data_IF_518073201088
#
_entry.id   IF_518073201088
#
_cell.length_a   1.000
_cell.length_b   1.000
_cell.length_c   1.000
_cell.angle_alpha   90.00
_cell.angle_beta   90.00
_cell.angle_gamma   90.00
#
_symmetry.space_group_name_H-M   'P 1'
#
loop_
_entity.id
_entity.type
_entity.pdbx_description
1 polymer ?
#
# COMPACT_ATOMS: atom_id res chain seq x y z
N UNK A 1 10.14 12.84 -10.38
CA UNK A 1 10.74 11.56 -9.72
C UNK A 1 11.39 11.45 -8.82
N UNK A 2 12.08 10.75 -7.80
CA UNK A 2 13.20 10.94 -7.15
C UNK A 2 14.11 10.43 -8.01
N UNK A 3 14.23 9.69 -8.55
CA UNK A 3 15.30 8.63 -9.49
C UNK A 3 15.49 9.84 -10.37
N UNK A 4 14.62 10.54 -11.13
CA UNK A 4 15.04 11.51 -12.20
C UNK A 4 15.47 13.00 -11.76
N UNK A 5 15.63 13.38 -10.06
CA UNK A 5 16.50 14.03 -9.36
C UNK A 5 17.74 13.54 -9.36
N UNK A 6 17.86 12.64 -8.96
CA UNK A 6 19.11 12.40 -8.07
C UNK A 6 19.95 11.10 -9.06
N UNK A 7 19.49 10.54 -10.59
CA UNK A 7 19.83 9.95 -11.63
C UNK A 7 21.08 8.39 -11.15
N UNK A 8 20.22 8.08 -9.99
CA UNK A 8 20.70 6.85 -9.48
C UNK A 8 19.50 5.96 -8.48
N UNK A 9 19.78 4.38 -8.94
CA UNK A 9 18.59 3.70 -8.08
C UNK A 9 18.78 3.88 -6.30
N UNK A 10 19.97 4.11 -5.70
CA UNK A 10 20.08 4.21 -4.45
C UNK A 10 19.25 4.91 -3.92
N UNK A 11 18.19 4.55 -3.04
CA UNK A 11 17.16 5.28 -2.38
C UNK A 11 17.96 4.82 -0.61
N UNK A 12 18.34 3.90 -1.01
CA UNK A 12 19.09 3.63 0.83
C UNK A 12 20.48 4.49 1.26
N UNK A 13 20.79 5.28 0.30
CA UNK A 13 21.91 6.21 0.22
C UNK A 13 21.22 7.87 0.84
N UNK A 14 20.08 7.89 0.13
CA UNK A 14 19.37 9.41 0.10
C UNK A 14 18.53 9.12 1.19
N UNK A 15 18.11 7.98 1.91
CA UNK A 15 17.23 8.38 3.54
C UNK A 15 18.45 7.76 4.11
N UNK A 16 18.42 8.24 5.46
CA UNK A 16 19.52 7.65 5.95
C UNK A 16 19.00 6.53 6.50
N UNK A 17 17.82 6.55 7.19
CA UNK A 17 17.54 5.32 7.56
C UNK A 17 15.65 4.58 6.97
N UNK A 18 15.56 3.85 7.22
CA UNK A 18 14.10 3.49 7.00
C UNK A 18 13.39 1.98 7.47
N UNK A 19 12.18 1.91 7.19
CA UNK A 19 11.41 0.89 7.15
C UNK A 19 10.97 0.46 5.98
N UNK A 20 11.29 -0.22 4.16
CA UNK A 20 10.90 -0.59 3.27
C UNK A 20 10.60 -2.05 3.34
N UNK A 21 9.47 -2.50 3.92
CA UNK A 21 9.49 -4.49 3.52
C UNK A 21 9.79 -4.54 2.41
N UNK A 22 10.18 -5.96 2.27
CA UNK A 22 10.85 -6.13 0.77
C UNK A 22 12.20 -5.85 0.10
N UNK A 23 12.78 -4.67 0.67
CA UNK A 23 14.37 -4.52 0.84
C UNK A 23 15.55 -5.43 1.32
N UNK A 24 16.76 -5.17 0.90
CA UNK A 24 17.31 -6.43 1.62
C UNK A 24 17.92 -6.50 2.80
N UNK A 25 17.56 -6.99 3.50
CA UNK A 25 17.44 -6.90 4.99
C UNK A 25 19.15 -6.86 5.75
N UNK A 26 20.27 -6.76 5.13
CA UNK A 26 21.47 -7.17 5.78
C UNK A 26 22.17 -6.23 4.50
N UNK A 27 21.75 -5.39 3.93
CA UNK A 27 22.67 -4.56 2.90
C UNK A 27 21.89 -3.05 2.69
N UNK A 28 20.85 -2.90 3.21
CA UNK A 28 20.14 -1.55 2.95
C UNK A 28 19.91 -0.96 4.02
N UNK A 29 20.01 0.64 4.67
CA UNK A 29 19.05 0.91 5.52
C UNK A 29 17.73 1.33 5.19
N UNK A 30 17.06 1.17 4.63
CA UNK A 30 15.60 0.81 4.52
C UNK A 30 14.76 -0.10 5.07
N UNK A 31 16.21 -1.01 5.72
CA UNK A 31 15.43 -2.13 6.80
C UNK A 31 15.76 -1.64 7.86
N UNK A 32 16.23 -0.61 8.55
CA UNK A 32 17.16 -0.41 9.77
C UNK A 32 15.83 0.24 10.94
N UNK A 33 14.54 0.37 10.62
CA UNK A 33 13.93 0.97 11.05
C UNK A 33 13.06 -0.50 11.63
N UNK A 34 12.47 -0.78 10.62
CA UNK A 34 11.50 -2.54 10.66
C UNK A 34 11.74 -3.24 11.74
N UNK A 35 10.08 -3.15 12.59
CA UNK A 35 10.51 -4.04 13.56
C UNK A 35 10.22 -5.51 14.03
N UNK A 36 9.70 -6.10 12.74
CA UNK A 36 9.41 -7.75 12.77
C UNK A 36 8.27 -7.88 13.70
N UNK A 37 7.90 -9.14 13.93
CA UNK A 37 6.79 -9.46 14.28
C UNK A 37 6.71 -9.52 15.85
N UNK A 38 5.67 -9.84 16.07
CA UNK A 38 5.79 -9.78 18.16
C UNK A 38 5.54 -11.43 18.31
N UNK A 39 5.40 -12.05 17.25
CA UNK A 39 5.46 -14.00 17.43
C UNK A 39 6.53 -14.00 17.67
N UNK A 40 7.70 -13.29 17.12
CA UNK A 40 9.42 -13.77 17.29
C UNK A 40 9.82 -13.12 16.65
N UNK A 41 11.48 -13.36 16.31
CA UNK A 41 12.59 -12.65 15.67
C UNK A 41 12.58 -12.70 14.26
N UNK A 42 13.63 -12.45 13.47
CA UNK A 42 14.29 -12.87 12.28
C UNK A 42 12.91 -12.45 11.13
N UNK A 43 11.68 -11.78 11.53
CA UNK A 43 10.96 -11.51 10.72
C UNK A 43 10.53 -9.67 10.22
N UNK A 44 11.70 -9.05 10.29
CA UNK A 44 12.00 -7.76 10.15
C UNK A 44 11.82 -7.58 8.54
N UNK A 45 11.39 -6.52 8.39
CA UNK A 45 11.24 -6.01 6.85
C UNK A 45 10.67 -7.08 6.02
N UNK A 46 9.98 -8.00 5.98
CA UNK A 46 9.47 -9.29 5.27
C UNK A 46 8.15 -8.33 4.66
N UNK A 47 8.02 -8.59 3.27
CA UNK A 47 7.18 -8.34 2.85
C UNK A 47 5.45 -9.02 3.05
N UNK A 48 5.09 -8.90 4.04
CA UNK A 48 4.16 -9.25 4.90
C UNK A 48 3.18 -8.87 6.37
N UNK A 49 2.86 -9.13 6.56
CA UNK A 49 1.93 -8.87 8.03
C UNK A 49 2.28 -9.49 9.10
N UNK A 50 3.42 -10.51 9.15
CA UNK A 50 4.10 -10.55 10.01
C UNK A 50 5.59 -9.67 10.26
N UNK A 51 6.26 -8.49 9.69
CA UNK A 51 6.37 -7.43 9.42
C UNK A 51 5.34 -6.47 10.08
N UNK A 52 5.22 -5.80 11.52
CA UNK A 52 4.36 -4.63 11.76
C UNK A 52 4.42 -3.36 11.23
N UNK A 53 5.45 -3.42 10.57
CA UNK A 53 5.14 -2.20 9.62
C UNK A 53 5.47 -2.28 8.03
N UNK A 54 4.45 -3.01 8.26
CA UNK A 54 3.76 -3.47 6.85
C UNK A 54 2.61 -3.43 6.16
N UNK A 55 2.33 -2.47 4.80
CA UNK A 55 0.92 -2.08 4.68
C UNK A 55 0.58 -0.67 5.26
N UNK A 56 -0.02 -0.35 4.45
CA UNK A 56 -0.41 1.47 5.08
C UNK A 56 -0.30 1.58 6.36
N UNK A 57 -1.40 0.72 7.27
CA UNK A 57 -1.31 0.72 8.56
C UNK A 57 0.21 0.90 9.26
N UNK A 58 0.75 -0.22 8.70
CA UNK A 58 2.16 -0.40 9.19
C UNK A 58 3.00 1.04 8.96
N UNK A 59 3.18 1.07 8.10
CA UNK A 59 3.92 2.83 7.38
C UNK A 59 3.38 3.82 8.13
N UNK A 60 2.16 3.94 8.91
CA UNK A 60 1.53 4.75 9.41
C UNK A 60 2.45 4.83 10.63
N UNK A 61 1.97 3.38 11.12
CA UNK A 61 2.82 3.21 12.88
C UNK A 61 4.28 3.44 12.78
N UNK A 62 5.14 3.72 11.83
CA UNK A 62 6.54 3.80 11.53
C UNK A 62 6.68 4.75 11.64
N UNK A 63 5.65 6.07 11.17
CA UNK A 63 6.10 7.35 11.10
C UNK A 63 5.86 7.48 12.87
N UNK A 64 4.99 6.94 13.43
CA UNK A 64 4.69 7.46 14.87
C UNK A 64 5.37 7.37 15.40
N UNK A 65 5.81 6.15 15.64
CA UNK A 65 6.97 5.72 16.75
C UNK A 65 8.59 5.48 16.31
N UNK A 66 9.16 6.17 14.71
CA UNK A 66 10.54 6.17 14.59
C UNK A 66 10.93 7.16 13.10
N UNK A 67 9.91 7.23 12.57
CA UNK A 67 10.46 7.69 11.01
C UNK A 67 9.51 9.45 10.98
N UNK A 68 10.10 9.57 9.97
CA UNK A 68 10.14 11.02 9.75
C UNK A 68 8.95 11.20 8.31
N UNK A 69 8.48 10.73 7.97
CA UNK A 69 7.78 10.32 6.40
C UNK A 69 7.50 9.23 6.29
N UNK A 70 5.78 9.02 5.72
CA UNK A 70 5.78 7.63 5.44
C UNK A 70 4.77 8.14 4.11
N UNK A 71 4.89 6.88 3.07
CA UNK A 71 4.36 6.85 1.99
C UNK A 71 3.52 6.04 1.83
N UNK A 72 2.18 6.83 2.16
CA UNK A 72 0.54 6.11 2.22
C UNK A 72 -0.22 6.67 1.64
N UNK A 73 -1.85 5.91 1.50
CA UNK A 73 -2.64 6.43 0.78
C UNK A 73 -3.10 7.80 1.46
N UNK A 74 -4.06 8.26 1.23
CA UNK A 74 -4.83 9.49 1.85
C UNK A 74 -5.64 9.87 3.01
N UNK A 75 -6.55 8.24 2.77
CA UNK A 75 -7.48 7.74 4.06
C UNK A 75 -6.38 7.21 5.31
N UNK A 76 -5.06 6.83 5.52
CA UNK A 76 -4.39 5.62 6.53
C UNK A 76 -4.68 6.98 7.64
N UNK A 77 -4.24 7.76 7.44
CA UNK A 77 -3.99 9.01 8.92
C UNK A 77 -5.59 9.25 9.41
N UNK A 78 -6.19 9.67 8.64
CA UNK A 78 -7.86 9.16 9.08
C UNK A 78 -8.53 8.41 9.92
N UNK A 79 -8.22 6.50 9.16
CA UNK A 79 -8.48 5.49 9.78
C UNK A 79 -7.63 4.99 10.90
N UNK A 80 -6.13 6.07 11.16
CA UNK A 80 -5.56 5.39 12.49
C UNK A 80 -5.55 6.27 12.79
N UNK A 81 -6.27 7.71 13.25
CA UNK A 81 -6.49 8.38 13.86
C UNK A 81 -8.02 9.01 14.49
N UNK A 82 -8.05 9.98 16.14
CA UNK A 82 -9.47 10.21 16.75
C UNK A 82 -10.06 9.28 16.75
N UNK A 83 -9.67 7.77 17.62
CA UNK A 83 -10.48 6.37 17.98
C UNK A 83 -10.71 5.68 16.83
N UNK A 84 -10.75 5.77 15.77
CA UNK A 84 -10.85 5.07 14.60
C UNK A 84 -10.27 4.09 14.53
N UNK A 85 -8.26 3.43 15.46
CA UNK A 85 -8.01 2.48 15.78
C UNK A 85 -7.70 2.47 17.26
N UNK A 86 -8.07 0.84 17.32
CA UNK A 86 -7.89 1.05 19.02
C UNK A 86 -6.70 0.14 19.78
N UNK A 87 -5.58 0.36 18.69
CA UNK A 87 -4.41 -0.11 18.85
C UNK A 87 -3.91 0.71 19.86
N UNK A 88 -2.56 0.36 20.74
CA UNK A 88 -2.19 0.83 21.75
C UNK A 88 -1.37 2.25 21.09
N UNK A 89 -0.55 2.07 20.14
CA UNK A 89 0.10 3.16 19.33
C UNK A 89 -0.50 4.42 18.43
N UNK A 90 -1.79 3.77 18.45
CA UNK A 90 -2.72 4.83 17.67
C UNK A 90 -3.71 5.80 18.50
N UNK A 91 -4.08 4.49 19.65
CA UNK A 91 -5.67 5.47 20.46
C UNK A 91 -5.47 7.15 20.77
N UNK A 92 -4.41 7.64 21.14
CA UNK A 92 -3.97 9.19 21.19
C UNK A 92 -4.00 10.09 20.48
N UNK A 93 -3.67 9.10 19.05
CA UNK A 93 -3.41 10.02 18.27
C UNK A 93 -4.58 11.04 17.39
N UNK A 94 -4.02 12.07 17.14
CA UNK A 94 -5.06 13.14 16.24
C UNK A 94 -4.43 13.43 14.86
N UNK A 95 -5.84 13.97 13.72
CA UNK A 95 -5.35 13.75 12.52
C UNK A 95 -4.73 15.30 12.43
N UNK A 96 -5.16 15.64 13.14
CA UNK A 96 -4.65 17.66 13.05
C UNK A 96 -3.06 17.54 13.28
N UNK A 97 -2.19 16.22 14.30
CA UNK A 97 -0.80 16.32 14.23
C UNK A 97 -0.26 15.54 13.23
N UNK A 98 -0.20 15.84 11.73
CA UNK A 98 -0.11 15.26 10.86
C UNK A 98 -0.52 15.86 9.42
N UNK A 99 0.21 16.10 8.36
CA UNK A 99 0.16 17.07 7.49
C UNK A 99 0.59 16.36 5.98
N UNK A 100 0.04 16.11 4.86
CA UNK A 100 0.55 15.93 3.87
C UNK A 100 1.54 16.68 2.82
N UNK A 101 2.72 16.02 2.45
CA UNK A 101 3.44 16.98 1.54
C UNK A 101 3.51 16.84 0.04
N UNK A 102 3.40 18.38 -0.91
CA UNK A 102 2.90 18.44 -2.02
C UNK A 102 4.49 18.67 -2.91
N UNK A 103 4.11 18.32 -3.63
CA UNK A 103 4.98 18.17 -5.00
C UNK A 103 5.63 19.91 -5.24
N UNK A 104 5.09 20.61 -4.75
CA UNK A 104 5.49 22.04 -4.91
C UNK A 104 6.46 22.32 -3.47
N UNK A 105 6.69 21.43 -2.80
CA UNK A 105 7.38 22.00 -1.63
C UNK A 105 6.21 22.39 -0.20
N UNK A 106 5.19 22.62 -0.51
CA UNK A 106 4.58 23.13 0.81
C UNK A 106 3.84 22.12 1.64
N UNK A 107 3.22 22.08 2.06
CA UNK A 107 2.73 21.24 3.52
C UNK A 107 1.04 21.71 3.52
N UNK A 108 0.30 20.57 3.46
CA UNK A 108 -1.47 20.92 3.49
C UNK A 108 -1.97 19.85 4.85
N UNK A 109 -3.05 20.18 5.74
CA UNK A 109 -4.04 19.45 6.72
C UNK A 109 -4.40 17.90 5.70
N UNK A 110 -4.54 16.95 6.36
CA UNK A 110 -4.52 15.71 6.07
C UNK A 110 -5.72 16.05 5.30
N UNK A 111 -6.76 16.69 5.71
CA UNK A 111 -8.04 16.78 4.62
C UNK A 111 -7.83 17.39 3.62
N UNK A 112 -6.74 17.94 3.09
CA UNK A 112 -6.36 18.79 1.71
C UNK A 112 -5.64 17.89 0.61
N UNK A 113 -5.61 16.51 1.50
CA UNK A 113 -4.79 15.33 0.11
C UNK A 113 -5.23 15.21 -1.29
N UNK A 114 -6.55 15.70 -1.15
CA UNK A 114 -7.36 15.24 -2.82
C UNK A 114 -6.19 16.29 -3.46
N UNK A 115 -6.10 17.65 -2.92
CA UNK A 115 -5.65 18.46 -3.44
C UNK A 115 -3.43 18.94 -3.39
N UNK A 116 -3.09 18.07 -3.02
CA UNK A 116 -2.12 17.54 -2.61
C UNK A 116 -1.60 16.15 -2.44
N UNK A 117 -1.25 15.28 -3.23
CA UNK A 117 -1.23 13.91 -3.46
C UNK A 117 0.28 13.72 -4.38
N UNK A 118 0.43 12.21 -4.58
CA UNK A 118 0.94 11.80 -5.11
C UNK A 118 0.25 10.89 -6.23
N UNK A 119 -0.24 10.53 -7.77
CA UNK A 119 -0.67 10.09 -8.23
C UNK A 119 -0.79 8.45 -7.73
N UNK A 120 -1.76 7.90 -7.60
CA UNK A 120 -2.13 6.42 -7.88
C UNK A 120 -3.32 5.81 -8.23
N UNK A 121 -3.62 4.25 -8.82
CA UNK A 121 -4.88 3.67 -9.26
C UNK A 121 -5.25 2.69 -7.69
N UNK A 122 -6.36 2.48 -8.22
CA UNK A 122 -7.16 2.08 -6.91
C UNK A 122 -6.49 0.42 -7.29
N UNK A 123 -6.81 -0.31 -6.21
CA UNK A 123 -6.21 -2.06 -6.57
C UNK A 123 -7.27 -2.58 -7.31
N UNK A 124 -7.09 -3.47 -7.81
CA UNK A 124 -7.41 -4.24 -8.82
C UNK A 124 -7.36 -5.80 -8.54
N UNK A 125 -8.22 -6.67 -8.67
CA UNK A 125 -8.04 -7.86 -9.13
C UNK A 125 -7.27 -8.23 -10.06
N UNK A 126 -6.58 -9.26 -10.52
CA UNK A 126 -6.15 -10.01 -11.68
C UNK A 126 -6.59 -11.37 -11.91
N UNK A 127 -6.18 -11.62 -13.12
CA UNK A 127 -6.55 -12.99 -13.45
C UNK A 127 -6.13 -13.24 -14.68
N UNK A 128 -5.59 -14.51 -14.95
CA UNK A 128 -5.05 -14.66 -16.67
C UNK A 128 -6.56 -14.45 -17.53
N UNK A 129 -6.43 -14.43 -18.49
CA UNK A 129 -7.13 -14.33 -19.94
C UNK A 129 -8.05 -15.43 -19.91
N UNK A 130 -7.97 -16.39 -19.92
CA UNK A 130 -8.70 -17.54 -19.99
C UNK A 130 -9.81 -17.56 -18.95
N UNK A 131 -9.56 -17.07 -17.50
CA UNK A 131 -10.34 -17.09 -16.58
C UNK A 131 -11.46 -15.60 -15.92
N UNK A 132 -10.60 -14.77 -16.55
CA UNK A 132 -10.92 -12.88 -16.34
C UNK A 132 -12.49 -13.31 -16.10
N UNK A 133 -13.33 -13.67 -17.55
CA UNK A 133 -14.90 -13.84 -17.07
C UNK A 133 -15.26 -14.56 -15.79
N UNK A 134 -14.64 -15.49 -15.82
CA UNK A 134 -15.54 -17.09 -14.80
C UNK A 134 -14.80 -15.58 -13.19
N UNK A 135 -13.90 -15.45 -13.12
CA UNK A 135 -13.83 -15.01 -12.00
C UNK A 135 -14.39 -13.59 -11.35
N UNK A 136 -14.73 -12.92 -12.79
CA UNK A 136 -15.59 -11.07 -12.31
C UNK A 136 -16.98 -12.37 -12.18
N UNK A 137 -17.25 -12.81 -12.57
CA UNK A 137 -18.75 -13.29 -12.62
C UNK A 137 -18.95 -13.96 -10.91
N UNK A 138 -17.87 -14.76 -10.41
CA UNK A 138 -18.04 -15.15 -9.50
C UNK A 138 -17.34 -14.25 -8.23
N UNK A 139 -16.78 -13.64 -8.54
CA UNK A 139 -16.51 -12.42 -7.65
C UNK A 139 -17.85 -11.34 -7.46
N UNK A 140 -18.69 -11.29 -8.31
CA UNK A 140 -19.81 -10.34 -8.26
C UNK A 140 -20.91 -10.91 -7.46
N UNK A 141 -21.04 -12.59 -7.92
CA UNK A 141 -21.98 -13.24 -6.70
C UNK A 141 -21.63 -13.31 -5.37
N UNK A 142 -20.10 -13.09 -5.13
CA UNK A 142 -19.57 -13.32 -3.53
C UNK A 142 -19.27 -11.81 -2.76
N UNK A 143 -19.25 -10.83 -3.74
CA UNK A 143 -19.76 -9.70 -2.54
C UNK A 143 -21.03 -8.98 -2.54
N UNK A 144 -22.19 -9.75 -3.51
CA UNK A 144 -23.59 -9.71 -3.30
C UNK A 144 -24.39 -10.38 -2.04
N UNK A 145 -23.90 -11.36 -1.30
CA UNK A 145 -23.60 -11.96 -0.65
C UNK A 145 -23.06 -11.56 0.54
N UNK A 146 -21.83 -11.41 0.59
CA UNK A 146 -20.60 -11.01 1.81
C UNK A 146 -20.20 -9.62 1.59
N UNK A 147 -20.21 -8.77 0.59
CA UNK A 147 -20.01 -7.22 0.40
C UNK A 147 -20.53 -6.40 1.80
N UNK A 148 -20.34 -5.31 1.39
CA UNK A 148 -20.62 -4.15 2.74
C UNK A 148 -22.02 -3.71 3.00
N UNK A 149 -23.21 -4.83 2.39
CA UNK A 149 -24.42 -4.97 2.42
C UNK A 149 -24.42 -5.74 3.77
N UNK A 150 -23.95 -6.11 4.08
CA UNK A 150 -23.64 -7.37 5.28
C UNK A 150 -23.61 -6.26 6.82
N UNK A 151 -24.65 -6.64 7.73
CA UNK A 151 -24.52 -5.78 8.57
C UNK A 151 -23.82 -6.00 10.04
N UNK A 152 -23.70 -7.39 10.19
CA UNK A 152 -23.39 -8.22 11.27
C UNK A 152 -22.21 -8.87 10.90
N UNK A 153 -21.16 -8.41 10.98
CA UNK A 153 -19.54 -8.96 10.65
C UNK A 153 -18.76 -9.53 11.92
N UNK A 154 -19.84 -9.15 12.68
CA UNK A 154 -19.29 -10.59 14.22
C UNK A 154 -19.60 -11.72 14.32
N UNK A 155 -20.95 -11.98 13.85
CA UNK A 155 -21.57 -13.37 13.57
C UNK A 155 -21.40 -14.33 12.06
N UNK A 156 -21.40 -13.10 11.08
CA UNK A 156 -21.13 -13.20 9.54
C UNK A 156 -19.72 -13.44 9.16
N UNK A 157 -19.83 -14.03 7.64
CA UNK A 157 -18.56 -13.63 7.38
C UNK A 157 -18.77 -12.45 5.92
N UNK A 158 -17.78 -11.47 6.54
CA UNK A 158 -17.56 -9.86 5.59
C UNK A 158 -16.42 -10.25 5.04
N UNK A 159 -16.62 -10.18 3.47
CA UNK A 159 -15.70 -9.75 2.63
C UNK A 159 -14.53 -8.81 2.36
N UNK A 160 -14.88 -7.34 2.86
CA UNK A 160 -14.21 -6.47 2.91
C UNK A 160 -13.97 -5.59 4.16
N UNK A 161 -13.92 -6.93 5.28
CA UNK A 161 -13.61 -6.30 6.83
C UNK A 161 -12.82 -7.84 7.11
N UNK A 162 -11.27 -7.19 7.93
CA UNK A 162 -10.45 -8.13 8.73
C UNK A 162 -10.42 -8.17 9.79
N UNK A 163 -9.83 -9.25 10.38
CA UNK A 163 -9.92 -9.07 11.64
C UNK A 163 -8.14 -8.50 12.20
N UNK A 164 -7.49 -7.94 11.14
CA UNK A 164 -6.09 -6.90 10.94
C UNK A 164 -6.21 -6.07 10.50
N UNK A 165 -5.44 -6.55 9.56
CA UNK A 165 -5.08 -4.99 8.27
C UNK A 165 -5.44 -5.67 6.94
N UNK A 166 -6.07 -4.80 6.14
CA UNK A 166 -5.96 -5.50 4.46
C UNK A 166 -6.34 -6.86 4.34
N UNK A 167 -6.47 -7.73 4.97
CA UNK A 167 -6.58 -9.22 4.28
C UNK A 167 -7.39 -9.41 2.76
N UNK A 168 -6.62 -10.07 2.02
CA UNK A 168 -7.09 -10.50 0.53
C UNK A 168 -7.79 -8.76 0.15
N UNK A 169 -8.74 -8.21 0.99
CA UNK A 169 -8.96 -6.39 0.21
C UNK A 169 -9.01 -5.80 1.28
N UNK A 170 -8.76 -4.46 0.63
CA UNK A 170 -8.30 -3.51 1.45
C UNK A 170 -9.80 -3.01 2.23
N UNK A 171 -9.34 -2.79 4.07
CA UNK A 171 -10.66 -2.65 4.52
C UNK A 171 -11.90 -1.53 4.40
N UNK A 172 -10.91 -1.01 3.54
CA UNK A 172 -12.22 0.54 3.02
C UNK A 172 -13.03 0.10 1.42
N UNK A 173 -12.34 -0.85 1.24
CA UNK A 173 -13.45 -1.93 -0.01
C UNK A 173 -15.01 -1.39 -0.02
N UNK A 174 -15.05 -0.48 -0.77
CA UNK A 174 -16.88 -0.60 -0.74
C UNK A 174 -17.44 -1.46 -1.45
N UNK A 175 -16.87 -1.90 -2.67
CA UNK A 175 -17.25 -2.98 -3.79
C UNK A 175 -16.14 -3.20 -4.64
N UNK A 176 -16.27 -4.28 -5.35
CA UNK A 176 -15.29 -4.74 -6.41
C UNK A 176 -16.53 -4.26 -8.21
N UNK A 177 -15.41 -3.47 -8.65
CA UNK A 177 -16.43 -2.62 -9.95
C UNK A 177 -15.88 -3.36 -11.42
N UNK A 178 -16.70 -3.47 -11.98
CA UNK A 178 -16.69 -4.28 -12.91
C UNK A 178 -15.72 -2.75 -13.95
N UNK A 179 -14.86 -3.01 -14.47
CA UNK A 179 -13.83 -2.18 -15.33
C UNK A 179 -14.12 -2.89 -17.24
N UNK A 180 -13.88 -1.59 -17.77
CA UNK A 180 -14.40 -1.74 -19.00
C UNK A 180 -12.62 -1.78 -19.85
N UNK A 181 -12.07 -1.48 -18.84
CA UNK A 181 -10.64 -1.28 -19.35
C UNK A 181 -9.49 -2.43 -18.50
N UNK A 182 -9.79 -3.70 -19.81
CA UNK A 182 -8.97 -5.01 -19.58
C UNK A 182 -7.44 -5.49 -19.73
N UNK A 183 -6.47 -4.32 -19.86
CA UNK A 183 -5.22 -4.65 -19.90
C UNK A 183 -4.67 -3.73 -18.60
N UNK A 184 -3.57 -4.27 -18.33
CA UNK A 184 -2.82 -3.47 -17.25
C UNK A 184 -2.75 -2.02 -17.48
N UNK A 185 -2.08 -1.49 -18.56
CA UNK A 185 -1.77 -0.35 -18.99
C UNK A 185 -2.58 0.76 -18.97
N UNK A 186 -3.79 0.13 -19.42
CA UNK A 186 -5.24 1.35 -20.12
C UNK A 186 -6.04 0.94 -18.22
N UNK A 187 -6.04 0.29 -17.91
CA UNK A 187 -6.45 0.20 -16.47
C UNK A 187 -5.58 1.41 -15.37
N UNK A 188 -4.44 1.16 -15.27
CA UNK A 188 -3.39 1.93 -14.73
C UNK A 188 -3.11 3.35 -14.97
N UNK A 189 -3.39 3.55 -16.45
CA UNK A 189 -2.92 4.87 -16.73
C UNK A 189 -1.67 5.09 -17.76
N UNK A 190 -1.60 6.47 -18.69
CA UNK A 190 -0.60 6.65 -18.64
C UNK A 190 0.72 7.45 -17.89
N UNK A 191 0.37 7.84 -16.74
CA UNK A 191 1.18 8.42 -15.98
C UNK A 191 2.11 7.63 -15.17
N UNK A 192 0.95 6.52 -14.44
CA UNK A 192 0.97 5.70 -13.91
C UNK A 192 2.28 4.88 -14.19
N UNK A 193 2.18 4.22 -15.55
CA UNK A 193 2.77 3.03 -16.26
C UNK A 193 4.20 3.83 -16.85
N UNK A 194 4.01 5.07 -17.00
CA UNK A 194 5.30 6.08 -17.28
C UNK A 194 6.57 6.35 -16.49
N UNK A 195 5.30 6.87 -15.05
CA UNK A 195 6.15 6.45 -13.75
C UNK A 195 7.16 5.02 -13.52
N UNK A 196 6.68 3.72 -14.02
CA UNK A 196 6.86 2.72 -13.50
C UNK A 196 8.18 2.26 -14.16
N UNK A 197 7.92 2.94 -15.71
CA UNK A 197 8.49 2.37 -16.78
C UNK A 197 10.14 3.34 -16.29
N UNK A 198 10.19 4.31 -15.63
CA UNK A 198 11.26 5.04 -15.23
C UNK A 198 11.60 4.54 -13.94
N UNK A 199 11.13 3.57 -13.28
CA UNK A 199 11.70 3.13 -12.34
C UNK A 199 12.07 1.32 -12.46
N UNK A 200 12.36 1.31 -13.65
CA UNK A 200 12.24 -0.08 -13.89
C UNK A 200 13.78 -0.45 -13.84
N UNK A 201 14.63 0.23 -14.12
CA UNK A 201 15.91 0.16 -14.55
C UNK A 201 16.31 -0.12 -12.67
N UNK A 202 15.97 0.56 -11.35
CA UNK A 202 16.33 0.62 -10.45
C UNK A 202 15.30 -0.95 -9.77
N UNK A 203 14.51 -1.31 -10.47
CA UNK A 203 13.63 -2.73 -9.93
C UNK A 203 14.44 -3.70 -9.41
N UNK A 204 14.66 -4.47 -8.35
CA UNK A 204 14.96 -5.32 -7.83
C UNK A 204 13.89 -6.67 -7.76
N UNK A 205 13.29 -6.42 -8.36
CA UNK A 205 12.00 -7.69 -8.47
C UNK A 205 12.42 -8.64 -9.49
N UNK A 206 12.35 -10.06 -8.88
CA UNK A 206 12.80 -11.09 -9.48
C UNK A 206 11.43 -11.66 -10.22
N UNK A 207 10.33 -11.47 -10.45
CA UNK A 207 8.99 -11.88 -10.86
C UNK A 207 9.35 -11.08 -12.24
N UNK A 208 9.52 -9.82 -11.97
CA UNK A 208 9.70 -8.36 -13.33
C UNK A 208 10.91 -8.96 -14.35
N UNK A 209 12.18 -9.56 -13.66
CA UNK A 209 12.79 -9.66 -14.54
C UNK A 209 12.54 -11.04 -15.34
N UNK A 210 12.08 -12.26 -14.50
CA UNK A 210 11.53 -13.43 -15.17
C UNK A 210 10.56 -13.26 -16.25
N UNK A 211 9.35 -12.66 -16.15
CA UNK A 211 8.23 -11.96 -16.98
C UNK A 211 8.64 -11.40 -18.29
N UNK A 212 10.02 -10.73 -18.20
CA UNK A 212 10.60 -9.88 -18.94
C UNK A 212 11.68 -10.31 -19.90
N UNK A 213 11.96 -11.60 -19.27
CA UNK A 213 13.13 -12.07 -19.86
C UNK A 213 12.89 -12.67 -21.59
N UNK A 214 11.59 -13.03 -22.07
CA UNK A 214 11.50 -13.32 -23.92
C UNK A 214 11.33 -12.29 -23.81
N UNK A 215 10.53 -11.55 -23.86
CA UNK A 215 10.43 -9.63 -24.52
C UNK A 215 11.64 -9.79 -25.51
N UNK A 216 11.69 -10.02 -26.54
CA UNK A 216 12.33 -9.74 -27.84
C UNK A 216 12.81 -7.91 -27.36
#
# INVERSE_FOLDING_TARGET
MLYSKINNCKFDEFFSAGCAPGSPRNSSSLCALCIGSEKGTGKECVPNSNERYYGYTGAFRCLVEKGDVAFVKDQTVIQNTDGNNNEAWAKNMKKENFEVLCKDGTRKPVTDAENCHLPEPNHAVVSRKDKATCVEKILNKQQDDFGKSVTDCTSNFCLFQSNSKDLLFRDDTKCLASIAKKTYDSYLGDDYVRAMTNLRQCSTSKLLEACTFHKP
#
